data_IF_555482691235
#
_entry.id   IF_555482691235
#
_cell.length_a   1.000
_cell.length_b   1.000
_cell.length_c   1.000
_cell.angle_alpha   90.00
_cell.angle_beta   90.00
_cell.angle_gamma   90.00
#
_symmetry.space_group_name_H-M   'P 1'
#
loop_
_entity.id
_entity.type
_entity.pdbx_description
1 polymer ?
#
# COMPACT_ATOMS: atom_id res chain seq x y z
N UNK A 1 -23.09 17.69 7.29
CA UNK A 1 -23.88 19.26 6.90
C UNK A 1 -24.65 19.90 6.82
N UNK A 2 -25.84 18.91 7.26
CA UNK A 2 -26.90 19.28 7.34
C UNK A 2 -27.14 19.71 9.22
N UNK A 3 -26.74 18.98 9.81
CA UNK A 3 -26.98 19.16 11.00
C UNK A 3 -26.14 21.07 11.40
N UNK A 4 -25.10 21.24 10.62
CA UNK A 4 -25.17 22.78 11.27
C UNK A 4 -25.67 23.62 10.55
N UNK A 5 -26.97 23.51 9.91
CA UNK A 5 -27.91 24.42 9.69
C UNK A 5 -28.43 24.47 11.05
N UNK A 6 -28.94 24.16 11.71
CA UNK A 6 -29.96 23.64 12.97
C UNK A 6 -29.43 24.71 13.88
N UNK A 7 -30.03 26.04 14.43
CA UNK A 7 -29.62 27.08 15.39
C UNK A 7 -29.16 26.67 16.64
N UNK A 8 -30.07 25.43 17.11
CA UNK A 8 -30.40 24.66 17.99
C UNK A 8 -28.91 24.22 18.90
N UNK A 9 -28.17 23.18 17.71
CA UNK A 9 -27.17 22.81 17.70
C UNK A 9 -25.67 23.86 18.30
N UNK A 10 -24.77 23.55 18.33
CA UNK A 10 -23.59 24.54 18.63
C UNK A 10 -22.81 23.84 17.57
N UNK A 11 -22.40 24.79 16.43
CA UNK A 11 -21.89 24.71 15.00
C UNK A 11 -20.32 24.10 15.58
N UNK A 12 -19.72 24.77 16.63
CA UNK A 12 -18.96 24.38 17.06
C UNK A 12 -17.74 22.79 17.50
N UNK A 13 -19.07 22.49 18.07
CA UNK A 13 -19.19 20.87 18.36
C UNK A 13 -19.47 20.02 17.37
N UNK A 14 -19.95 20.60 16.35
CA UNK A 14 -20.74 19.31 14.77
C UNK A 14 -19.09 19.40 14.09
N UNK A 15 -18.46 18.03 14.52
CA UNK A 15 -17.25 17.65 13.73
C UNK A 15 -17.32 15.92 13.51
N UNK A 16 -17.15 15.48 12.31
CA UNK A 16 -16.56 14.11 12.07
C UNK A 16 -15.28 13.77 11.90
N UNK A 17 -14.88 12.66 12.25
CA UNK A 17 -13.82 12.48 12.26
C UNK A 17 -13.80 11.34 10.56
N UNK A 18 -14.66 11.20 10.09
CA UNK A 18 -14.64 10.94 8.89
C UNK A 18 -14.29 11.65 7.57
N UNK A 19 -13.29 11.50 7.08
CA UNK A 19 -12.69 12.35 5.83
C UNK A 19 -12.30 11.40 5.04
N UNK A 20 -12.90 12.24 4.14
CA UNK A 20 -13.00 11.60 2.13
C UNK A 20 -12.29 11.89 1.30
N UNK A 21 -11.11 13.15 1.62
CA UNK A 21 -10.22 13.55 0.98
C UNK A 21 -8.54 13.13 1.58
N UNK A 22 -8.41 12.37 1.87
CA UNK A 22 -7.01 11.79 2.35
C UNK A 22 -6.39 11.11 1.12
N UNK A 23 -5.13 11.96 0.86
CA UNK A 23 -4.36 11.77 -0.69
C UNK A 23 -3.77 9.99 -0.55
N UNK A 24 -4.17 9.44 -1.59
CA UNK A 24 -3.46 7.93 -1.93
C UNK A 24 -3.29 7.86 -2.73
N UNK A 25 -2.39 6.94 -2.93
CA UNK A 25 -1.88 6.45 -4.25
C UNK A 25 -2.24 5.24 -4.82
N UNK A 26 -3.08 4.91 -6.10
CA UNK A 26 -3.45 3.73 -6.32
C UNK A 26 -2.50 3.27 -7.63
N UNK A 27 -1.87 2.00 -7.42
CA UNK A 27 -1.06 1.39 -8.59
C UNK A 27 -2.11 0.79 -9.43
N UNK A 28 -1.78 1.35 -11.08
CA UNK A 28 -2.75 0.52 -11.97
C UNK A 28 -1.68 -0.50 -12.38
N UNK A 29 -1.66 -1.85 -12.54
CA UNK A 29 -1.12 -2.44 -13.19
C UNK A 29 -1.81 -3.42 -14.38
N UNK A 30 -0.96 -3.22 -15.19
CA UNK A 30 -1.12 -4.11 -16.77
C UNK A 30 -0.95 -5.70 -16.20
N UNK A 31 -1.94 -6.21 -16.00
CA UNK A 31 -1.72 -7.42 -15.58
C UNK A 31 -1.65 -8.32 -16.52
N UNK A 32 -1.95 -8.02 -17.88
CA UNK A 32 -1.84 -8.30 -19.54
C UNK A 32 -0.44 -8.62 -20.04
N UNK A 33 0.42 -7.48 -19.79
CA UNK A 33 2.06 -7.38 -19.67
C UNK A 33 2.58 -7.82 -18.75
N UNK A 34 2.02 -8.06 -17.43
CA UNK A 34 3.01 -8.88 -16.42
C UNK A 34 3.20 -10.36 -16.77
N UNK A 35 1.88 -10.85 -17.37
CA UNK A 35 1.94 -12.44 -17.95
C UNK A 35 2.52 -12.65 -18.89
N UNK A 36 2.78 -11.36 -20.03
CA UNK A 36 3.48 -11.72 -21.16
C UNK A 36 5.39 -11.40 -20.61
N UNK A 37 5.40 -10.81 -19.91
CA UNK A 37 6.66 -11.03 -19.04
C UNK A 37 7.31 -12.30 -18.73
N UNK A 38 6.36 -13.17 -18.27
CA UNK A 38 6.30 -14.02 -17.31
C UNK A 38 6.13 -14.07 -16.05
N UNK A 39 5.57 -12.78 -15.74
CA UNK A 39 5.51 -12.66 -13.99
C UNK A 39 4.70 -13.28 -13.48
N UNK A 40 4.47 -14.18 -12.37
CA UNK A 40 3.41 -14.31 -11.74
C UNK A 40 2.81 -13.13 -10.71
N UNK A 41 0.78 -12.83 -10.73
CA UNK A 41 0.86 -11.81 -10.11
C UNK A 41 1.05 -12.03 -8.79
N UNK A 42 0.86 -12.82 -8.23
CA UNK A 42 1.23 -12.69 -6.30
C UNK A 42 2.59 -12.53 -6.39
N UNK A 43 3.69 -12.70 -6.97
CA UNK A 43 4.93 -11.95 -7.28
C UNK A 43 5.32 -10.58 -7.16
N UNK A 44 4.55 -9.88 -7.80
CA UNK A 44 4.25 -8.38 -8.34
C UNK A 44 3.22 -8.07 -6.66
N UNK A 45 2.41 -8.72 -6.54
CA UNK A 45 1.79 -8.12 -5.01
C UNK A 45 2.53 -8.37 -3.70
N UNK A 46 3.03 -9.32 -3.62
CA UNK A 46 4.43 -9.54 -2.43
C UNK A 46 5.38 -8.39 -2.75
N UNK A 47 5.90 -8.41 -3.51
CA UNK A 47 6.93 -7.36 -4.07
C UNK A 47 6.71 -5.75 -3.52
N UNK A 48 5.91 -5.47 -3.69
CA UNK A 48 4.88 -4.16 -3.27
C UNK A 48 4.46 -4.56 -2.17
N UNK A 49 3.97 -5.40 -1.49
CA UNK A 49 3.73 -5.17 0.03
C UNK A 49 5.25 -5.28 1.16
N UNK A 50 5.93 -5.84 0.57
CA UNK A 50 7.41 -5.98 1.68
C UNK A 50 8.09 -4.40 1.32
N UNK A 51 7.96 -4.08 0.22
CA UNK A 51 8.06 -2.62 0.17
C UNK A 51 7.83 -1.66 0.85
N UNK A 52 6.06 -1.36 0.94
CA UNK A 52 5.34 -0.70 0.73
C UNK A 52 4.37 -0.82 2.55
N UNK A 53 4.57 -2.13 2.87
CA UNK A 53 3.76 -2.37 4.41
C UNK A 53 4.24 -3.33 4.93
N UNK A 54 5.76 -3.22 4.87
CA UNK A 54 6.30 -4.79 5.29
C UNK A 54 5.74 -5.99 5.47
N UNK A 55 6.59 -7.59 5.35
CA UNK A 55 5.84 -8.64 5.42
C UNK A 55 6.24 -9.38 6.71
N UNK A 56 5.24 -10.04 7.49
CA UNK A 56 5.54 -10.81 8.37
C UNK A 56 5.98 -12.23 7.75
N UNK A 57 7.10 -12.83 8.43
CA UNK A 57 7.31 -14.05 7.63
C UNK A 57 7.18 -14.70 9.08
N UNK A 58 7.71 -14.90 9.96
CA UNK A 58 7.46 -16.38 10.75
C UNK A 58 7.54 -15.65 12.02
N UNK A 59 7.55 -16.33 12.95
CA UNK A 59 8.12 -16.66 14.75
C UNK A 59 9.48 -17.50 14.84
N UNK A 60 10.44 -16.63 15.71
CA UNK A 60 11.45 -17.45 15.95
C UNK A 60 11.61 -17.82 17.68
N UNK A 61 12.14 -18.47 18.09
CA UNK A 61 11.93 -18.51 19.88
C UNK A 61 13.59 -18.68 19.71
N UNK A 62 13.70 -17.72 21.09
CA UNK A 62 15.21 -17.47 21.49
C UNK A 62 14.99 -17.24 22.84
N UNK A 63 15.80 -17.66 23.67
CA UNK A 63 15.70 -17.88 25.55
C UNK A 63 14.18 -18.05 25.79
N UNK A 64 13.83 -18.95 25.17
CA UNK A 64 12.26 -19.19 25.72
C UNK A 64 11.34 -17.95 25.05
N UNK A 65 11.39 -16.79 24.81
CA UNK A 65 10.60 -15.85 24.04
C UNK A 65 10.45 -16.31 23.12
N UNK A 66 9.58 -15.42 22.09
CA UNK A 66 8.88 -15.70 20.78
C UNK A 66 9.27 -14.35 20.46
N UNK A 67 9.59 -14.14 19.36
CA UNK A 67 10.53 -13.21 18.79
C UNK A 67 9.59 -13.33 17.10
N UNK A 68 9.02 -11.99 17.16
CA UNK A 68 8.73 -11.78 15.42
C UNK A 68 9.42 -11.32 14.37
N UNK A 69 9.61 -12.23 13.59
CA UNK A 69 10.49 -11.84 12.16
C UNK A 69 9.16 -10.91 10.88
N UNK A 70 9.57 -9.78 10.38
CA UNK A 70 9.46 -8.95 9.57
C UNK A 70 10.85 -8.98 8.38
N UNK A 71 9.81 -8.93 7.48
CA UNK A 71 10.81 -8.12 6.29
C UNK A 71 10.32 -6.97 5.88
N UNK A 72 11.11 -5.84 5.91
CA UNK A 72 10.76 -4.61 5.32
C UNK A 72 12.04 -3.91 4.44
N UNK A 73 11.49 -3.35 3.66
CA UNK A 73 12.57 -2.26 2.73
C UNK A 73 13.28 -1.48 3.55
N UNK A 74 14.17 -0.96 3.39
CA UNK A 74 15.32 0.15 4.18
C UNK A 74 14.59 1.68 3.85
N UNK A 75 14.54 2.13 4.80
CA UNK A 75 13.65 3.68 4.68
C UNK A 75 13.79 4.51 3.79
N UNK A 76 14.98 4.37 3.13
CA UNK A 76 15.12 5.24 2.04
C UNK A 76 14.68 4.88 1.00
N UNK A 77 14.84 3.28 0.88
CA UNK A 77 13.77 2.95 -0.51
C UNK A 77 12.16 2.94 -0.53
N UNK A 78 11.68 3.55 1.01
CA UNK A 78 10.31 4.32 0.29
C UNK A 78 9.69 5.28 1.14
N UNK A 79 10.61 5.85 0.72
CA UNK A 79 10.10 7.57 1.09
C UNK A 79 9.33 8.10 0.28
N UNK A 80 9.26 7.80 -0.93
CA UNK A 80 8.41 8.42 -2.09
C UNK A 80 7.85 7.53 -2.46
N UNK A 81 6.90 8.16 -3.21
CA UNK A 81 6.17 7.26 -4.22
C UNK A 81 6.78 7.05 -5.43
N UNK A 82 7.57 7.55 -6.08
CA UNK A 82 8.88 7.39 -7.23
C UNK A 82 9.73 6.11 -6.72
N UNK A 83 9.83 5.59 -6.02
CA UNK A 83 10.71 4.60 -5.72
C UNK A 83 10.03 3.58 -5.85
N UNK A 84 8.55 3.04 -5.83
CA UNK A 84 8.02 2.06 -6.46
C UNK A 84 8.63 2.23 -7.81
N UNK A 85 9.08 2.86 -8.89
CA UNK A 85 9.55 2.66 -10.07
C UNK A 85 11.01 1.50 -10.12
N UNK A 86 12.09 1.69 -8.83
CA UNK A 86 13.21 1.22 -8.28
C UNK A 86 12.85 -0.61 -8.19
N UNK A 87 11.53 -0.71 -8.41
CA UNK A 87 11.50 -1.86 -7.95
C UNK A 87 11.37 -2.94 -9.14
N UNK A 88 11.86 -4.43 -8.69
CA UNK A 88 11.74 -5.10 -9.92
C UNK A 88 11.63 -6.50 -9.43
N UNK A 89 10.93 -7.35 -10.25
CA UNK A 89 10.41 -8.27 -10.03
C UNK A 89 10.71 -9.75 -10.50
N UNK A 90 11.03 -10.51 -10.25
CA UNK A 90 11.51 -11.67 -10.49
C UNK A 90 10.80 -12.75 -12.04
N UNK A 91 10.98 -12.95 -13.21
CA UNK A 91 10.00 -13.51 -14.19
C UNK A 91 10.70 -15.38 -13.82
N UNK A 92 9.48 -15.75 -14.37
CA UNK A 92 9.73 -17.45 -14.75
C UNK A 92 11.12 -17.80 -15.41
N UNK A 93 11.44 -17.10 -16.38
CA UNK A 93 12.50 -17.20 -17.05
C UNK A 93 14.08 -16.80 -16.16
N UNK A 94 14.08 -16.05 -15.00
CA UNK A 94 14.64 -15.64 -14.08
C UNK A 94 15.36 -14.62 -14.22
N UNK A 95 14.97 -13.72 -15.28
CA UNK A 95 14.75 -12.22 -15.59
C UNK A 95 14.39 -11.41 -14.42
N UNK A 96 14.48 -10.34 -14.32
CA UNK A 96 13.92 -9.12 -13.86
C UNK A 96 13.37 -7.89 -14.05
N UNK A 97 12.34 -7.96 -14.05
CA UNK A 97 11.61 -6.87 -14.13
C UNK A 97 11.13 -5.91 -13.72
N UNK A 98 11.20 -4.86 -14.22
CA UNK A 98 10.83 -3.28 -13.66
C UNK A 98 9.85 -3.29 -13.43
N UNK A 99 9.15 -2.78 -12.13
CA UNK A 99 7.38 -2.53 -12.00
C UNK A 99 7.04 -0.97 -12.45
N UNK A 100 8.34 -0.43 -12.77
CA UNK A 100 7.78 0.73 -13.60
C UNK A 100 7.41 0.59 -14.90
N UNK A 101 7.44 -0.35 -15.46
CA UNK A 101 7.44 -1.20 -17.21
C UNK A 101 5.77 -1.45 -16.93
N UNK A 102 5.52 -2.06 -15.78
CA UNK A 102 4.12 -2.62 -15.27
C UNK A 102 3.07 -2.12 -15.03
N UNK A 103 3.13 -0.96 -14.58
CA UNK A 103 2.05 -0.41 -14.22
C UNK A 103 2.46 1.45 -14.06
N UNK A 104 1.22 2.06 -13.48
CA UNK A 104 1.66 3.69 -13.19
C UNK A 104 0.89 3.65 -11.70
N UNK A 105 1.32 4.66 -11.23
CA UNK A 105 1.34 5.67 -10.23
C UNK A 105 0.41 6.44 -10.58
N UNK A 106 -1.13 6.75 -9.83
CA UNK A 106 -2.16 7.55 -9.92
C UNK A 106 -2.88 8.24 -8.43
N UNK A 107 -2.29 9.35 -8.17
CA UNK A 107 -3.13 10.23 -7.02
C UNK A 107 -4.42 9.93 -7.09
N UNK A 108 -5.21 9.66 -6.08
CA UNK A 108 -6.43 9.47 -5.75
C UNK A 108 -6.67 10.06 -4.36
N UNK A 109 -7.75 9.91 -4.37
CA UNK A 109 -8.68 10.72 -3.18
C UNK A 109 -9.29 9.78 -2.35
N UNK A 110 -9.25 9.44 -1.11
CA UNK A 110 -10.14 7.82 -0.73
C UNK A 110 -9.99 8.36 0.69
N UNK A 111 -11.34 7.69 1.23
CA UNK A 111 -11.50 7.96 3.10
C UNK A 111 -10.25 6.88 4.03
N UNK A 112 -9.70 7.71 5.00
CA UNK A 112 -8.79 6.57 5.55
C UNK A 112 -9.34 5.70 6.51
N UNK A 113 -10.39 5.88 6.89
CA UNK A 113 -10.96 4.28 7.36
C UNK A 113 -12.50 4.80 7.20
N UNK A 114 -12.86 3.32 7.06
CA UNK A 114 -14.36 2.86 6.72
C UNK A 114 -14.73 2.41 7.97
N UNK A 115 -15.07 2.92 8.80
CA UNK A 115 -16.08 2.80 9.93
C UNK A 115 -17.54 2.00 9.68
N UNK A 116 -17.62 0.92 9.66
CA UNK A 116 -18.31 -0.46 10.15
C UNK A 116 -18.98 -0.36 11.25
N UNK A 117 -20.90 -0.65 11.32
CA UNK A 117 -21.51 -0.11 12.54
C UNK A 117 -22.71 -1.43 12.53
#
# INVERSE_FOLDING_TARGET
>A
AEARKQPELNPQQLFSSFSTSTPQFNYDLDRSKAKLLGLNLPDVFNTLQIYLGSLYVNDFNLFGRTFRVTIQADKDARAGATDISRLYVRNASGGMVPLSTLGKLVPIVGPETVPHY
#
